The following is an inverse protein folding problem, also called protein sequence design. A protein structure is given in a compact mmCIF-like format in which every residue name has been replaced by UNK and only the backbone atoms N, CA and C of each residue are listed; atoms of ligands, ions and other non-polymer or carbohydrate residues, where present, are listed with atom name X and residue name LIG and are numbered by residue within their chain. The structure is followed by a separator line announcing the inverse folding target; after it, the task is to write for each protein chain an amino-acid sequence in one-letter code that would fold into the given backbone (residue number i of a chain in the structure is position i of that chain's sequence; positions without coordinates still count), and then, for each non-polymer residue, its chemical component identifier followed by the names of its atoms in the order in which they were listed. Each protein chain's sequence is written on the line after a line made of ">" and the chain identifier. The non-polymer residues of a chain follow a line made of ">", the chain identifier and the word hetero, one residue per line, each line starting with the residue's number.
data_IF_113176851628
#
_entry.id   IF_113176851628
#
_cell.length_a   1.000
_cell.length_b   1.000
_cell.length_c   1.000
_cell.angle_alpha   90.00
_cell.angle_beta   90.00
_cell.angle_gamma   90.00
#
_symmetry.space_group_name_H-M   'P 1'
#
loop_
_entity.id
_entity.type
_entity.pdbx_description
1 polymer ?
#
# COMPACT_ATOMS: atom_id res chain seq x y z
N UNK A 1 -9.34 -6.55 10.14
CA UNK A 1 -8.69 -5.91 8.83
C UNK A 1 -7.62 -5.64 9.44
N UNK A 2 -6.33 -5.27 8.66
CA UNK A 2 -4.94 -4.71 8.89
C UNK A 2 -5.08 -3.96 7.96
N UNK A 3 -4.39 -2.56 7.99
CA UNK A 3 -4.28 -1.43 6.81
C UNK A 3 -2.97 -0.37 7.48
N UNK A 4 -2.47 -0.51 6.29
CA UNK A 4 -1.01 0.45 6.15
C UNK A 4 -1.58 1.79 5.81
N UNK A 5 -1.15 2.94 6.42
CA UNK A 5 -1.60 4.19 6.06
C UNK A 5 -0.48 4.87 6.25
N UNK A 6 0.12 5.82 4.76
CA UNK A 6 1.35 6.70 4.84
C UNK A 6 1.17 7.83 5.21
N UNK A 7 -0.38 8.48 5.09
CA UNK A 7 0.17 9.90 5.29
C UNK A 7 -1.76 10.24 5.75
N UNK A 8 -1.88 11.44 6.20
CA UNK A 8 -2.88 11.85 7.10
C UNK A 8 -4.20 12.02 6.15
N UNK A 9 -4.57 11.76 4.82
CA UNK A 9 -5.19 11.58 3.89
C UNK A 9 -5.96 9.86 4.27
N UNK A 10 -4.66 9.06 3.95
CA UNK A 10 -4.95 7.79 3.54
C UNK A 10 -5.41 7.15 5.83
N UNK A 11 -5.18 8.02 6.46
CA UNK A 11 -5.81 7.60 7.99
C UNK A 11 -6.84 7.99 8.04
N UNK A 12 -7.42 9.60 7.81
CA UNK A 12 -8.88 9.85 7.48
C UNK A 12 -10.02 8.97 6.61
N UNK A 13 -9.05 8.59 5.60
CA UNK A 13 -10.16 7.50 4.65
C UNK A 13 -10.39 6.43 5.04
N UNK A 14 -9.07 5.61 5.83
CA UNK A 14 -9.26 4.24 6.21
C UNK A 14 -10.15 4.46 7.57
N UNK A 15 -9.88 5.53 8.55
CA UNK A 15 -10.70 5.56 9.34
C UNK A 15 -12.24 5.30 9.36
N UNK A 16 -12.57 6.15 8.17
CA UNK A 16 -13.83 6.14 8.05
C UNK A 16 -14.29 4.56 7.38
N UNK A 17 -13.73 4.31 6.70
CA UNK A 17 -13.98 2.82 6.00
C UNK A 17 -13.67 1.68 8.03
N UNK A 18 -13.28 1.94 8.62
CA UNK A 18 -13.30 1.21 9.55
C UNK A 18 -14.29 1.29 10.82
N UNK A 19 -14.92 2.38 10.39
CA UNK A 19 -16.47 2.32 11.03
C UNK A 19 -17.66 2.09 10.52
N UNK A 20 -17.29 2.35 9.38
CA UNK A 20 -18.22 1.24 8.48
C UNK A 20 -18.38 0.15 8.43
N UNK A 21 -17.55 -0.72 8.60
CA UNK A 21 -16.83 -1.90 8.90
C UNK A 21 -17.66 -2.56 9.99
N UNK A 22 -17.36 -1.93 11.11
CA UNK A 22 -17.58 -2.61 12.17
C UNK A 22 -19.29 -1.84 13.07
N UNK A 23 -19.92 -1.20 11.47
CA UNK A 23 -21.50 -0.95 11.71
C UNK A 23 -22.02 -2.03 10.92
N UNK A 24 -21.58 -2.46 10.11
CA UNK A 24 -21.58 -3.82 9.13
C UNK A 24 -21.57 -5.29 10.02
N UNK A 25 -20.59 -5.19 10.32
CA UNK A 25 -20.07 -6.16 11.41
C UNK A 25 -19.59 -6.08 12.52
N UNK A 26 -19.95 -5.97 13.65
CA UNK A 26 -19.27 -5.61 14.46
C UNK A 26 -18.24 -6.67 15.81
N UNK A 27 -18.20 -7.50 15.40
CA UNK A 27 -16.95 -8.34 15.70
C UNK A 27 -15.93 -8.22 14.55
N UNK A 28 -15.89 -7.42 14.17
CA UNK A 28 -14.48 -6.98 12.88
C UNK A 28 -13.67 -5.68 13.33
N UNK A 29 -12.64 -6.40 13.97
CA UNK A 29 -11.59 -5.02 13.97
C UNK A 29 -11.05 -5.07 12.95
N UNK A 30 -10.61 -3.37 12.91
CA UNK A 30 -9.87 -2.93 12.19
C UNK A 30 -8.13 -1.92 12.54
N UNK A 31 -7.23 -2.54 12.52
CA UNK A 31 -5.51 -2.23 12.52
C UNK A 31 -5.04 -1.36 12.24
N UNK A 32 -4.81 -0.20 11.99
CA UNK A 32 -4.01 0.76 11.10
C UNK A 32 -2.73 0.93 12.22
N UNK A 33 -2.03 0.49 10.46
CA UNK A 33 -0.32 0.54 10.51
C UNK A 33 0.09 1.58 10.51
N UNK A 34 1.27 2.91 10.87
CA UNK A 34 1.90 3.80 10.35
C UNK A 34 3.05 3.04 9.47
N UNK A 35 3.04 3.95 8.41
CA UNK A 35 4.33 3.42 7.38
C UNK A 35 5.24 3.47 8.01
N UNK A 36 6.83 3.24 8.07
CA UNK A 36 8.22 4.03 7.76
C UNK A 36 8.30 4.75 7.08
N UNK A 37 8.73 6.23 7.47
CA UNK A 37 9.35 7.25 6.86
C UNK A 37 10.10 6.78 6.03
N UNK A 38 10.60 5.89 6.09
CA UNK A 38 11.62 5.22 4.74
C UNK A 38 10.88 4.89 3.40
N UNK A 39 10.03 4.35 3.58
CA UNK A 39 8.75 3.39 2.89
C UNK A 39 7.64 4.54 2.51
N UNK A 40 7.40 5.96 2.76
CA UNK A 40 6.63 6.41 2.44
C UNK A 40 5.83 6.98 1.02
N UNK A 41 6.92 6.83 0.43
CA UNK A 41 7.06 6.70 -0.85
C UNK A 41 6.52 6.02 -1.85
N UNK A 42 6.89 4.53 -1.30
CA UNK A 42 6.44 3.42 -2.33
C UNK A 42 4.91 3.55 -2.34
N UNK A 43 4.74 3.64 -4.00
CA UNK A 43 3.13 2.88 -4.18
C UNK A 43 3.41 2.07 -5.16
N UNK A 44 2.64 0.91 -5.35
CA UNK A 44 2.01 0.11 -6.50
C UNK A 44 1.84 1.28 -8.18
N UNK A 45 1.59 2.70 -8.29
CA UNK A 45 0.52 3.59 -9.07
C UNK A 45 2.22 4.35 -9.53
N UNK A 46 3.09 4.87 -8.24
CA UNK A 46 4.41 5.18 -8.20
C UNK A 46 5.37 4.07 -9.29
N UNK A 47 5.39 2.65 -8.59
CA UNK A 47 6.10 1.48 -9.36
C UNK A 47 6.02 1.60 -10.78
N UNK A 48 4.70 1.10 -10.84
CA UNK A 48 3.86 1.31 -12.32
C UNK A 48 4.32 2.11 -13.15
N UNK A 49 4.33 3.29 -13.05
CA UNK A 49 4.93 4.75 -13.77
C UNK A 49 5.80 4.65 -14.20
N UNK A 50 7.14 4.36 -13.29
CA UNK A 50 8.47 3.96 -12.90
C UNK A 50 8.87 3.06 -14.40
N UNK A 51 8.18 2.40 -14.10
CA UNK A 51 7.91 0.60 -14.96
C UNK A 51 7.76 0.90 -16.17
N UNK A 52 6.90 2.11 -16.49
CA UNK A 52 6.45 2.38 -18.01
C UNK A 52 7.71 3.47 -18.59
N UNK A 53 7.79 3.81 -17.94
CA UNK A 53 9.37 5.13 -18.20
C UNK A 53 11.00 4.56 -18.28
N UNK A 54 10.68 3.10 -18.08
CA UNK A 54 11.23 2.42 -18.37
C UNK A 54 12.91 2.52 -17.21
N UNK A 55 12.35 3.09 -16.17
CA UNK A 55 13.26 3.09 -14.88
C UNK A 55 13.36 2.07 -14.12
N UNK A 56 14.59 1.78 -13.22
CA UNK A 56 14.95 1.00 -12.60
C UNK A 56 14.36 1.00 -11.19
N UNK A 57 13.10 -0.07 -10.89
CA UNK A 57 12.32 0.45 -9.73
C UNK A 57 12.80 -0.87 -8.52
N UNK A 58 14.46 -1.12 -8.37
CA UNK A 58 14.85 -2.36 -7.74
C UNK A 58 14.76 -1.96 -6.12
N UNK A 59 15.21 -0.35 -5.93
CA UNK A 59 15.36 -0.08 -4.78
C UNK A 59 13.60 -0.08 -4.03
N UNK A 60 12.62 -0.06 -4.43
CA UNK A 60 11.29 -0.05 -3.95
C UNK A 60 11.10 -0.89 -4.01
N UNK A 61 11.14 -2.41 -4.38
CA UNK A 61 10.94 -3.70 -4.72
C UNK A 61 11.80 -4.65 -3.32
N UNK A 62 11.33 -5.92 -2.55
CA UNK A 62 12.46 -6.27 -2.38
C UNK A 62 13.01 -7.78 -2.91
N UNK A 63 14.24 -7.44 -2.52
CA UNK A 63 15.36 -8.11 -3.48
C UNK A 63 15.50 -9.63 -3.97
N UNK A 64 14.31 -10.41 -2.96
CA UNK A 64 13.84 -11.73 -4.08
C UNK A 64 12.63 -11.50 -5.28
N UNK A 65 12.11 -10.47 -5.25
CA UNK A 65 10.86 -10.12 -6.62
C UNK A 65 11.85 -9.90 -7.67
N UNK A 66 11.28 -11.09 -8.69
CA UNK A 66 11.76 -10.75 -10.04
C UNK A 66 11.00 -10.65 -10.92
N UNK A 67 10.23 -9.46 -11.33
CA UNK A 67 9.68 -8.59 -12.20
C UNK A 67 8.90 -8.88 -13.03
N UNK A 68 10.07 -9.87 -14.18
CA UNK A 68 9.73 -10.20 -15.15
C UNK A 68 8.75 -11.50 -15.08
N UNK A 69 8.99 -12.35 -14.12
CA UNK A 69 7.83 -13.27 -13.59
C UNK A 69 6.02 -12.33 -13.55
N UNK A 70 6.29 -11.29 -13.79
CA UNK A 70 4.90 -10.82 -13.36
C UNK A 70 4.64 -9.75 -14.27
N UNK A 71 5.19 -10.10 -15.06
CA UNK A 71 5.52 -8.64 -16.74
C UNK A 71 5.03 -9.01 -17.93
N UNK A 72 5.15 -10.79 -18.04
CA UNK A 72 4.80 -11.86 -19.02
C UNK A 72 3.11 -12.05 -18.78
N UNK A 73 2.49 -11.17 -19.48
CA UNK A 73 1.01 -11.57 -19.79
C UNK A 73 0.55 -10.64 -21.20
#
# INVERSE_FOLDING_TARGET
>A
IIRGVRNTLDFEYERTMAQTNRRLAPELETVLLFTPAELMDVSSSTVRELLAFGRDVGPMMPAKIQLKEYLED
#
